data_IF_684959592396
#
_entry.id   IF_684959592396
#
_cell.length_a   1.000
_cell.length_b   1.000
_cell.length_c   1.000
_cell.angle_alpha   90.00
_cell.angle_beta   90.00
_cell.angle_gamma   90.00
#
_symmetry.space_group_name_H-M   'P 1'
#
loop_
_entity.id
_entity.type
_entity.pdbx_description
1 polymer ?
#
# COMPACT_ATOMS: atom_id res chain seq x y z
N UNK A 1 -4.88 -2.80 -7.46
CA UNK A 1 -3.53 -2.76 -7.37
C UNK A 1 -3.11 -3.14 -9.10
N UNK A 2 -3.13 -2.06 -9.45
CA UNK A 2 -2.50 -1.57 -11.22
C UNK A 2 -1.28 -2.06 -11.42
N UNK A 3 -0.26 -2.64 -10.61
CA UNK A 3 0.88 -2.90 -10.65
C UNK A 3 1.23 -4.13 -11.83
N UNK A 4 -0.31 -5.04 -12.06
CA UNK A 4 0.52 -6.22 -13.29
C UNK A 4 0.15 -4.84 -14.05
N UNK A 5 -0.96 -4.14 -14.47
CA UNK A 5 -1.13 -3.16 -15.89
C UNK A 5 -0.14 -2.11 -16.08
N UNK A 6 0.54 -2.03 -14.92
CA UNK A 6 1.76 -0.77 -15.48
C UNK A 6 3.00 -1.97 -16.02
N UNK A 7 3.35 -3.42 -15.40
CA UNK A 7 4.11 -4.14 -15.90
C UNK A 7 4.27 -4.41 -16.93
N UNK A 8 2.61 -4.70 -17.57
CA UNK A 8 2.09 -4.98 -19.00
C UNK A 8 2.67 -3.77 -19.98
N UNK A 9 2.36 -2.40 -19.77
CA UNK A 9 2.66 -1.11 -20.50
C UNK A 9 4.31 -1.59 -20.33
N UNK A 10 4.93 -1.61 -19.52
CA UNK A 10 6.38 -2.05 -19.64
C UNK A 10 7.53 -2.74 -20.50
N UNK A 11 6.48 -4.17 -20.39
CA UNK A 11 6.57 -5.01 -21.54
C UNK A 11 6.25 -4.63 -22.77
N UNK A 12 5.28 -4.38 -23.36
CA UNK A 12 4.80 -3.67 -24.48
C UNK A 12 5.95 -2.43 -25.10
N UNK A 13 6.49 -1.47 -24.27
CA UNK A 13 7.58 -0.14 -24.65
C UNK A 13 8.72 -1.06 -24.88
N UNK A 14 9.06 -2.33 -24.40
CA UNK A 14 10.27 -2.92 -24.80
C UNK A 14 11.50 -2.91 -23.61
N UNK A 15 10.62 -2.63 -22.15
CA UNK A 15 11.31 -2.73 -21.29
C UNK A 15 10.84 -3.67 -20.15
N UNK A 16 10.45 -4.81 -20.84
CA UNK A 16 10.04 -5.44 -19.48
C UNK A 16 10.91 -6.14 -18.09
N UNK A 17 9.56 -6.15 -17.45
CA UNK A 17 10.21 -6.27 -15.90
C UNK A 17 10.90 -7.81 -16.04
N UNK A 18 12.01 -8.53 -14.87
CA UNK A 18 12.51 -9.68 -14.78
C UNK A 18 12.53 -9.74 -13.60
N UNK A 19 12.51 -11.33 -13.74
CA UNK A 19 12.69 -11.70 -12.05
C UNK A 19 14.23 -12.92 -12.40
N UNK A 20 15.29 -12.82 -11.45
CA UNK A 20 16.67 -13.52 -11.61
C UNK A 20 17.13 -13.76 -13.60
N UNK A 21 16.61 -12.15 -13.88
CA UNK A 21 17.02 -12.42 -15.87
C UNK A 21 16.09 -12.70 -16.28
N UNK A 22 14.94 -13.36 -16.11
CA UNK A 22 13.74 -14.44 -16.84
C UNK A 22 11.88 -13.34 -16.66
N UNK A 23 11.84 -12.96 -18.06
CA UNK A 23 10.41 -12.64 -17.90
C UNK A 23 9.45 -13.65 -18.07
N UNK A 24 9.40 -14.41 -17.67
CA UNK A 24 8.48 -16.03 -17.89
C UNK A 24 8.92 -16.98 -16.56
N UNK A 25 8.26 -16.86 -15.56
CA UNK A 25 8.54 -18.28 -14.72
C UNK A 25 7.45 -19.49 -14.59
N UNK A 26 7.65 -20.58 -15.12
CA UNK A 26 6.90 -21.69 -14.51
C UNK A 26 6.80 -21.91 -13.30
N UNK A 27 5.98 -21.93 -12.14
CA UNK A 27 5.68 -22.87 -11.06
C UNK A 27 4.29 -24.16 -11.25
N UNK A 28 4.84 -25.44 -10.85
CA UNK A 28 3.96 -26.20 -11.05
C UNK A 28 3.25 -26.62 -12.10
N UNK A 29 4.05 -25.91 -13.41
CA UNK A 29 3.76 -26.14 -14.82
C UNK A 29 3.32 -25.11 -15.63
N UNK A 30 2.80 -24.09 -14.62
CA UNK A 30 1.75 -22.87 -15.02
C UNK A 30 2.65 -21.88 -15.56
N UNK A 31 2.72 -21.48 -16.19
CA UNK A 31 3.56 -20.29 -16.93
C UNK A 31 2.64 -19.06 -16.49
N UNK A 32 3.65 -18.03 -15.11
CA UNK A 32 3.07 -17.04 -15.06
C UNK A 32 4.17 -15.73 -15.01
N UNK A 33 3.13 -15.45 -15.85
CA UNK A 33 4.10 -14.09 -16.70
C UNK A 33 4.29 -13.36 -15.54
N UNK A 34 5.40 -11.94 -15.52
CA UNK A 34 5.81 -11.33 -14.64
C UNK A 34 5.33 -10.59 -14.13
N UNK A 35 3.89 -9.87 -15.15
CA UNK A 35 3.16 -8.63 -14.24
C UNK A 35 2.21 -9.83 -13.49
N UNK A 36 1.98 -11.16 -13.82
CA UNK A 36 0.54 -11.79 -12.27
C UNK A 36 1.74 -12.12 -11.19
N UNK A 37 3.17 -12.31 -11.27
CA UNK A 37 4.55 -12.53 -10.27
C UNK A 37 4.22 -11.14 -9.12
N UNK A 38 4.75 -10.04 -9.94
CA UNK A 38 4.74 -8.65 -9.07
C UNK A 38 3.38 -8.60 -8.11
N UNK A 39 1.98 -9.05 -9.02
CA UNK A 39 0.54 -8.64 -8.17
C UNK A 39 0.66 -9.83 -6.92
N UNK A 40 1.20 -11.00 -6.93
CA UNK A 40 1.42 -12.02 -6.48
C UNK A 40 2.45 -11.95 -5.20
N UNK A 41 3.26 -11.40 -5.50
CA UNK A 41 4.61 -11.02 -4.12
C UNK A 41 4.00 -9.54 -3.67
N UNK A 42 3.34 -8.91 -4.20
CA UNK A 42 3.06 -7.77 -3.48
C UNK A 42 1.52 -8.12 -2.14
N UNK A 43 0.56 -9.13 -2.76
CA UNK A 43 -0.51 -9.42 -1.95
C UNK A 43 0.59 -10.65 -0.90
N UNK A 44 1.43 -11.23 -1.09
CA UNK A 44 2.04 -12.16 -0.53
C UNK A 44 2.95 -11.12 0.79
N UNK A 45 3.72 -10.21 0.25
CA UNK A 45 4.29 -9.04 1.12
C UNK A 45 3.06 -8.61 2.14
N UNK A 46 1.84 -8.79 1.74
CA UNK A 46 0.67 -8.52 3.20
C UNK A 46 0.89 -9.75 4.04
N UNK A 47 0.61 -10.89 3.85
CA UNK A 47 1.17 -11.74 4.69
C UNK A 47 2.39 -12.10 5.21
N UNK A 48 3.14 -11.75 4.51
CA UNK A 48 4.55 -12.00 5.38
C UNK A 48 5.09 -10.90 6.16
N UNK A 49 4.59 -9.20 5.73
CA UNK A 49 4.54 -8.57 6.43
C UNK A 49 3.77 -8.31 7.67
N UNK A 50 2.45 -9.06 7.74
CA UNK A 50 1.67 -9.22 9.18
C UNK A 50 2.54 -10.34 10.43
N UNK A 51 2.80 -11.27 9.39
CA UNK A 51 3.82 -11.88 10.58
C UNK A 51 4.93 -11.31 11.02
N UNK A 52 5.52 -10.38 10.10
CA UNK A 52 7.19 -9.73 10.53
C UNK A 52 6.54 -8.71 11.43
N UNK A 53 5.18 -7.91 11.54
CA UNK A 53 4.65 -7.18 12.49
C UNK A 53 4.36 -7.39 13.74
N UNK A 54 4.23 -8.76 14.22
CA UNK A 54 3.75 -9.60 15.31
C UNK A 54 5.22 -9.70 16.30
N UNK A 55 6.21 -9.47 15.55
CA UNK A 55 7.54 -9.53 16.43
C UNK A 55 7.87 -7.58 16.88
N UNK A 56 7.27 -6.83 15.99
CA UNK A 56 7.34 -5.30 16.77
C UNK A 56 6.17 -4.68 17.37
N UNK A 57 5.51 -5.69 18.22
CA UNK A 57 3.75 -5.45 18.84
C UNK A 57 4.46 -4.37 20.30
N UNK A 58 5.61 -4.46 20.74
CA UNK A 58 6.23 -3.46 22.13
C UNK A 58 6.29 -2.11 21.29
N UNK A 59 6.23 -2.12 19.52
CA UNK A 59 6.45 -0.39 19.35
C UNK A 59 5.33 0.52 19.33
N UNK A 60 5.05 1.32 19.45
CA UNK A 60 3.69 2.25 19.55
C UNK A 60 3.41 2.43 18.43
N UNK A 61 1.77 2.05 17.86
CA UNK A 61 1.34 2.00 16.67
C UNK A 61 1.67 3.24 15.83
N UNK A 62 1.72 4.62 16.41
CA UNK A 62 2.08 5.55 15.83
C UNK A 62 3.47 6.35 15.16
N UNK A 63 4.62 4.77 15.52
CA UNK A 63 5.80 5.12 15.34
C UNK A 63 6.23 4.07 14.31
N UNK A 64 5.22 2.74 14.22
CA UNK A 64 5.03 1.71 12.93
C UNK A 64 4.39 2.79 11.96
N UNK A 65 3.37 3.74 12.47
CA UNK A 65 2.49 4.12 11.02
C UNK A 65 3.89 5.05 10.68
N UNK A 66 4.20 5.94 11.26
CA UNK A 66 5.00 6.45 11.05
C UNK A 66 6.32 6.17 9.83
N UNK A 67 6.81 5.36 10.37
CA UNK A 67 8.25 4.26 9.46
C UNK A 67 7.55 3.76 8.35
N UNK A 68 6.21 2.85 8.79
CA UNK A 68 5.96 2.65 7.72
C UNK A 68 5.69 3.34 6.15
N UNK A 69 4.70 4.35 6.82
CA UNK A 69 4.36 5.53 5.30
C UNK A 69 5.79 6.03 4.78
N UNK A 70 6.35 6.61 5.81
CA UNK A 70 7.90 7.03 5.07
C UNK A 70 9.17 6.44 4.81
N UNK A 71 8.55 5.07 4.72
CA UNK A 71 9.48 4.54 3.69
C UNK A 71 8.61 4.01 2.28
N UNK A 72 7.11 3.79 2.54
CA UNK A 72 6.71 3.79 1.94
C UNK A 72 6.77 4.36 0.42
N UNK A 73 6.81 6.18 0.82
CA UNK A 73 6.60 6.85 0.16
C UNK A 73 7.51 7.41 -0.70
N UNK A 74 8.85 6.93 -0.11
CA UNK A 74 10.21 6.74 -0.68
C UNK A 74 10.31 6.03 -1.88
N UNK A 75 9.65 4.87 -1.54
CA UNK A 75 10.07 3.72 -2.58
C UNK A 75 8.98 3.73 -3.82
N UNK A 76 7.97 4.71 -3.22
CA UNK A 76 6.87 4.56 -4.55
C UNK A 76 7.42 5.68 -4.95
N UNK A 77 8.13 6.98 -4.67
CA UNK A 77 9.00 7.95 -5.58
C UNK A 77 9.82 7.50 -6.06
N UNK A 78 10.45 6.71 -5.68
CA UNK A 78 11.92 5.42 -6.77
C UNK A 78 11.59 4.89 -7.54
N UNK A 79 10.43 4.09 -7.04
CA UNK A 79 9.40 3.33 -8.16
C UNK A 79 9.00 4.25 -9.16
N UNK A 80 8.60 5.29 -9.42
CA UNK A 80 7.95 6.01 -10.29
C UNK A 80 9.13 6.80 -11.10
N UNK A 81 10.31 6.88 -10.63
CA UNK A 81 11.50 7.93 -11.39
C UNK A 81 11.90 6.48 -12.05
N UNK A 82 12.44 5.50 -11.63
CA UNK A 82 13.24 4.98 -12.40
C UNK A 82 12.07 3.34 -13.08
N UNK A 83 10.68 3.48 -12.76
CA UNK A 83 10.23 2.42 -13.60
C UNK A 83 10.33 0.96 -13.00
N UNK A 84 10.76 0.86 -12.04
CA UNK A 84 11.08 -0.44 -11.39
C UNK A 84 10.11 -0.91 -10.34
N UNK A 85 8.78 -1.85 -10.70
CA UNK A 85 8.05 -1.89 -10.02
C UNK A 85 8.21 -2.95 -8.85
N UNK A 86 9.53 -3.27 -8.84
CA UNK A 86 9.83 -4.34 -7.66
C UNK A 86 10.18 -3.56 -6.22
N UNK A 87 10.22 -1.80 -6.21
CA UNK A 87 10.17 -0.93 -5.23
C UNK A 87 8.72 -1.09 -4.35
N UNK A 88 7.08 -1.24 -5.65
CA UNK A 88 5.81 -1.34 -5.08
C UNK A 88 5.51 -2.70 -4.55
N UNK A 89 6.13 -3.68 -4.80
CA UNK A 89 6.20 -5.13 -4.22
C UNK A 89 6.87 -4.97 -2.94
N UNK A 90 7.97 -4.18 -2.48
CA UNK A 90 8.47 -4.02 -1.40
C UNK A 90 7.48 -3.05 -0.70
N UNK A 91 6.69 -1.84 -1.27
CA UNK A 91 5.58 -1.70 -0.47
C UNK A 91 4.18 -2.87 0.35
N UNK A 92 4.49 -3.60 -0.42
CA UNK A 92 3.22 -4.69 0.14
C UNK A 92 3.30 -5.07 1.36
N UNK A 93 4.86 -5.12 1.80
CA UNK A 93 5.43 -5.69 3.30
C UNK A 93 4.68 -4.51 4.23
N UNK A 94 5.07 -3.41 3.70
CA UNK A 94 5.00 -1.91 4.94
C UNK A 94 2.99 -1.78 4.88
N UNK A 95 2.83 -2.12 4.09
CA UNK A 95 0.80 -1.81 3.93
C UNK A 95 0.49 -2.49 4.44
N UNK A 96 1.01 -3.86 4.87
CA UNK A 96 0.19 -5.20 5.43
C UNK A 96 0.40 -4.68 7.00
N UNK A 97 1.47 -3.82 8.18
CA UNK A 97 0.95 -3.05 9.04
C UNK A 97 0.44 -2.15 8.97
N UNK A 98 0.20 -0.87 8.35
CA UNK A 98 -0.18 -0.19 8.31
C UNK A 98 -1.90 0.35 8.21
N UNK A 99 -2.35 -0.72 8.17
CA UNK A 99 -3.90 -1.18 8.37
C UNK A 99 -4.27 -1.15 9.72
N UNK A 100 -3.14 -2.31 10.58
CA UNK A 100 -3.53 -2.65 11.79
C UNK A 100 -3.29 -1.20 13.06
N UNK A 101 -2.36 -0.59 12.30
CA UNK A 101 -1.76 0.57 13.20
C UNK A 101 -2.94 1.83 13.01
N UNK A 102 -3.65 2.13 11.69
CA UNK A 102 -4.81 3.11 11.27
C UNK A 102 -5.65 2.91 12.14
N UNK A 103 -6.08 1.33 12.26
CA UNK A 103 -7.85 1.26 13.34
C UNK A 103 -7.40 1.07 14.54
N UNK A 104 -6.18 0.70 14.87
CA UNK A 104 -5.81 0.88 16.36
C UNK A 104 -5.42 2.23 16.81
N UNK A 105 -5.36 3.19 16.18
CA UNK A 105 -5.45 4.65 16.50
C UNK A 105 -6.77 5.40 15.87
N UNK A 106 -7.65 4.69 15.37
CA UNK A 106 -9.00 5.83 14.90
C UNK A 106 -9.62 5.11 15.56
N UNK A 107 -9.25 4.17 16.62
CA UNK A 107 -10.95 3.19 17.53
C UNK A 107 -10.64 3.78 19.15
N UNK A 108 -9.00 4.39 19.05
CA UNK A 108 -8.32 4.45 20.71
C UNK A 108 -9.49 5.88 21.10
N UNK A 109 -9.41 5.95 22.29
CA UNK A 109 -10.71 6.32 23.45
C UNK A 109 -11.80 6.56 22.77
N UNK A 110 -12.58 5.94 21.66
CA UNK A 110 -13.81 5.99 21.70
C UNK A 110 -15.10 5.11 22.39
N UNK A 111 -14.18 4.37 23.55
CA UNK A 111 -15.16 3.59 24.52
C UNK A 111 -16.48 2.87 24.06
N UNK A 112 -17.56 3.03 24.57
CA UNK A 112 -18.80 3.02 23.38
C UNK A 112 -19.08 2.95 22.15
N UNK A 113 -18.17 3.96 21.78
CA UNK A 113 -18.49 4.79 20.05
C UNK A 113 -17.67 3.44 19.25
N UNK A 114 -16.99 2.57 19.58
CA UNK A 114 -15.79 1.90 18.91
C UNK A 114 -16.50 1.33 18.33
N UNK A 115 -17.62 0.44 18.20
CA UNK A 115 -18.43 0.02 17.64
C UNK A 115 -18.75 0.27 16.24
N UNK A 116 -19.24 1.62 16.43
CA UNK A 116 -20.01 2.44 15.18
C UNK A 116 -18.47 3.21 14.17
N UNK A 117 -17.48 3.37 14.79
CA UNK A 117 -16.64 3.67 14.34
C UNK A 117 -15.44 2.84 13.70
N UNK A 118 -15.63 1.29 14.12
CA UNK A 118 -15.46 0.04 13.48
C UNK A 118 -15.76 0.18 12.21
N UNK A 119 -17.48 0.14 11.98
CA UNK A 119 -18.24 -0.20 11.18
C UNK A 119 -17.81 0.71 10.03
N UNK A 120 -17.76 2.29 10.60
CA UNK A 120 -17.39 3.03 8.86
C UNK A 120 -16.49 3.39 8.61
N UNK A 121 -15.26 2.36 9.76
CA UNK A 121 -13.48 2.33 9.03
C UNK A 121 -13.39 1.22 8.06
N UNK A 122 -14.37 0.19 8.14
CA UNK A 122 -14.35 -1.17 7.49
C UNK A 122 -15.18 -0.59 6.19
N UNK A 123 -16.01 0.31 6.24
CA UNK A 123 -17.03 0.85 5.23
C UNK A 123 -16.13 2.10 4.12
N UNK A 124 -15.22 2.66 4.44
CA UNK A 124 -13.95 3.19 3.69
C UNK A 124 -12.87 2.47 3.45
N UNK A 125 -12.70 1.08 3.40
CA UNK A 125 -11.96 0.38 2.12
C UNK A 125 -12.73 0.24 0.68
N UNK A 126 -13.94 0.12 0.96
CA UNK A 126 -14.79 0.90 -0.50
C UNK A 126 -14.24 1.94 -0.96
N UNK A 127 -13.70 2.85 -0.86
CA UNK A 127 -12.47 3.95 -1.08
C UNK A 127 -11.10 3.51 -2.15
N UNK A 128 -10.82 2.34 -1.60
CA UNK A 128 -9.31 1.32 -2.32
C UNK A 128 -10.38 1.23 -3.42
N UNK A 129 -11.39 0.83 -3.81
CA UNK A 129 -11.70 0.49 -5.19
C UNK A 129 -11.98 1.85 -5.77
N UNK A 130 -12.51 2.93 -5.49
CA UNK A 130 -12.77 4.00 -5.83
C UNK A 130 -11.33 4.77 -6.71
N UNK A 131 -10.16 4.49 -5.79
CA UNK A 131 -8.64 4.96 -5.96
C UNK A 131 -7.97 4.12 -7.01
N UNK A 132 -8.58 3.04 -7.39
CA UNK A 132 -8.29 1.87 -8.59
C UNK A 132 -8.79 2.77 -9.56
N UNK A 133 -10.27 2.70 -9.64
CA UNK A 133 -10.77 3.32 -11.36
C UNK A 133 -10.40 4.69 -11.13
N UNK A 134 -9.90 5.40 -10.29
CA UNK A 134 -9.25 7.17 -10.97
C UNK A 134 -8.05 6.99 -11.07
N UNK A 135 -6.96 5.94 -10.58
CA UNK A 135 -6.17 5.28 -11.33
C UNK A 135 -5.61 5.30 -12.33
N UNK A 136 -7.19 4.34 -12.56
CA UNK A 136 -7.20 3.82 -14.36
C UNK A 136 -7.01 4.84 -14.88
N UNK A 137 -8.52 5.60 -14.89
CA UNK A 137 -9.31 7.01 -15.36
C UNK A 137 -7.71 7.90 -16.01
N UNK A 138 -6.40 8.16 -14.58
CA UNK A 138 -5.32 8.87 -14.91
C UNK A 138 -4.27 8.33 -15.72
N UNK A 139 -4.57 6.80 -15.76
CA UNK A 139 -3.56 6.13 -16.80
C UNK A 139 -4.18 6.31 -18.63
N UNK A 140 -5.39 6.47 -18.71
CA UNK A 140 -5.88 6.75 -19.73
C UNK A 140 -5.46 8.51 -20.68
N UNK A 141 -5.71 9.10 -19.25
CA UNK A 141 -5.38 10.35 -19.51
C UNK A 141 -4.28 11.05 -19.87
N UNK A 142 -2.99 10.25 -19.11
CA UNK A 142 -1.60 10.68 -19.16
C UNK A 142 -1.06 9.80 -20.17
N UNK A 143 -1.66 8.71 -20.82
CA UNK A 143 -1.06 7.68 -21.83
C UNK A 143 -0.01 6.58 -21.31
N UNK A 144 0.11 6.71 -20.28
CA UNK A 144 1.28 5.91 -19.06
C UNK A 144 0.63 5.69 -17.72
N UNK A 145 0.81 4.33 -17.27
CA UNK A 145 0.82 4.21 -15.88
C UNK A 145 1.88 5.35 -14.96
N UNK A 146 2.75 5.12 -15.50
CA UNK A 146 4.17 5.87 -14.90
C UNK A 146 3.93 6.90 -13.15
N UNK A 147 2.71 7.56 -14.29
CA UNK A 147 2.95 9.02 -13.64
C UNK A 147 1.28 9.23 -12.32
N UNK A 148 0.82 7.95 -12.66
CA UNK A 148 -0.60 7.60 -12.10
C UNK A 148 0.05 7.25 -10.79
N UNK A 149 1.22 7.14 -10.29
CA UNK A 149 1.89 6.62 -8.61
C UNK A 149 1.80 7.66 -7.92
N UNK A 150 1.52 9.33 -8.87
CA UNK A 150 1.88 10.02 -7.91
C UNK A 150 0.43 10.22 -6.99
N UNK A 151 -0.83 9.62 -7.47
CA UNK A 151 -1.95 9.43 -6.39
C UNK A 151 -1.56 8.76 -5.08
N UNK A 152 -0.63 7.85 -5.39
CA UNK A 152 -0.24 6.98 -4.38
C UNK A 152 0.52 7.56 -3.49
N UNK A 153 1.68 8.36 -3.78
CA UNK A 153 2.46 9.22 -3.08
C UNK A 153 1.16 9.99 -2.36
N UNK A 154 0.87 10.69 -2.85
CA UNK A 154 -0.40 11.95 -2.09
C UNK A 154 -1.03 11.03 -1.08
N UNK A 155 -1.50 9.65 -1.27
CA UNK A 155 -1.99 8.52 -0.17
C UNK A 155 -1.23 8.37 0.98
N UNK A 156 -0.23 8.20 0.45
CA UNK A 156 1.13 8.00 1.27
C UNK A 156 1.24 9.34 2.56
N UNK A 157 1.45 10.39 2.08
CA UNK A 157 1.20 11.79 2.40
C UNK A 157 0.16 11.79 3.65
N UNK A 158 -0.62 11.97 2.82
CA UNK A 158 -1.64 11.83 4.06
C UNK A 158 -2.04 11.11 5.19
N UNK A 159 -1.48 9.88 5.20
CA UNK A 159 -1.41 8.67 6.04
C UNK A 159 -0.28 9.15 6.93
N UNK A 160 0.77 9.60 6.32
CA UNK A 160 1.81 10.39 7.72
C UNK A 160 1.56 11.44 8.06
N UNK A 161 0.83 12.63 7.36
CA UNK A 161 0.51 13.42 8.02
C UNK A 161 -0.31 13.34 9.21
N UNK A 162 -1.74 12.32 8.98
CA UNK A 162 -2.15 11.25 9.94
C UNK A 162 -1.61 10.69 11.10
N UNK A 163 -0.87 10.09 11.18
CA UNK A 163 0.08 9.44 12.18
C UNK A 163 0.95 10.93 13.10
N UNK A 164 1.08 11.64 12.30
CA UNK A 164 2.35 12.79 12.80
C UNK A 164 1.17 13.62 13.92
N UNK A 165 0.02 14.01 13.28
CA UNK A 165 -0.65 15.11 13.65
C UNK A 165 -2.21 14.85 14.47
N UNK A 166 -3.08 14.19 13.53
CA UNK A 166 -4.43 13.40 13.42
C UNK A 166 -4.50 12.49 14.45
N UNK A 167 -3.33 11.62 14.82
CA UNK A 167 -3.53 10.29 15.60
C UNK A 167 -3.05 11.04 17.19
N UNK A 168 -3.24 12.12 17.58
CA UNK A 168 -3.32 12.85 18.70
C UNK A 168 -4.35 12.67 19.77
N UNK A 169 -4.52 12.15 20.62
CA UNK A 169 -5.56 12.17 21.33
C UNK A 169 -5.37 12.90 22.61
N UNK A 170 -6.23 14.22 22.55
CA UNK A 170 -6.14 14.44 23.90
C UNK A 170 -6.80 14.28 25.11
N UNK A 171 -6.87 14.51 26.46
CA UNK A 171 -7.13 14.01 27.21
C UNK A 171 -8.77 14.34 27.68
N UNK A 172 -9.15 15.13 26.82
CA UNK A 172 -10.43 15.84 26.74
C UNK A 172 -11.37 14.73 26.09
N UNK A 173 -11.23 14.24 25.02
CA UNK A 173 -11.49 13.71 24.01
C UNK A 173 -11.79 12.14 24.14
N UNK A 174 -11.15 11.41 25.42
CA UNK A 174 -11.58 10.61 25.76
C UNK A 174 -12.86 10.12 26.00
N UNK A 175 -13.94 8.86 25.59
CA UNK A 175 -15.21 8.61 25.64
C UNK A 175 -15.27 7.75 26.28
N UNK A 176 -15.49 7.92 28.12
CA UNK A 176 -15.75 7.18 29.07
C UNK A 176 -17.07 5.65 28.31
#
# INVERSE_FOLDING_TARGET
ANINLHAFELAESGHPMTFFGKSDIIIGGMDLGIHALLSTLYWGGFLVGRAISSFFSKISAKTQLTVTTLLATILAIISMLTQNLWYLVAIGLLHSTMWSCIFSLAIKGLGKYTSKASGVFISAVFGGAVFTLIQGGLADIFGSWRWTWCLTVICELLMLSYALFGSRIRPKDIIQ
#
